data_IF_338368657602
#
_entry.id   IF_338368657602
#
_cell.length_a   1.000
_cell.length_b   1.000
_cell.length_c   1.000
_cell.angle_alpha   90.00
_cell.angle_beta   90.00
_cell.angle_gamma   90.00
#
_symmetry.space_group_name_H-M   'P 1'
#
loop_
_entity.id
_entity.type
_entity.pdbx_description
1 polymer ?
#
# COMPACT_ATOMS: atom_id res chain seq x y z
N UNK A 1 -15.36 -48.91 57.20
CA UNK A 1 -14.87 -48.14 57.19
C UNK A 1 -13.22 -47.49 56.25
N UNK A 2 -12.59 -47.90 57.07
CA UNK A 2 -11.07 -48.14 56.46
C UNK A 2 -10.91 -48.25 54.79
N UNK A 3 -11.65 -49.42 54.38
CA UNK A 3 -11.41 -49.97 53.42
C UNK A 3 -12.12 -48.85 52.33
N UNK A 4 -13.21 -48.05 52.48
CA UNK A 4 -13.96 -47.30 51.57
C UNK A 4 -13.16 -45.96 51.57
N UNK A 5 -12.37 -45.32 52.69
CA UNK A 5 -11.31 -44.29 52.27
C UNK A 5 -10.34 -44.22 51.83
N UNK A 6 -9.37 -45.78 51.46
CA UNK A 6 -8.52 -45.99 50.72
C UNK A 6 -9.04 -46.17 49.18
N UNK A 7 -10.25 -46.29 48.93
CA UNK A 7 -10.34 -46.55 47.77
C UNK A 7 -10.70 -45.22 46.77
N UNK A 8 -11.45 -44.25 47.88
CA UNK A 8 -11.78 -42.57 48.05
C UNK A 8 -10.20 -42.15 46.98
N UNK A 9 -9.28 -42.53 47.81
CA UNK A 9 -7.80 -42.06 47.81
C UNK A 9 -7.57 -42.11 46.77
N UNK A 10 -6.95 -43.70 46.49
CA UNK A 10 -6.45 -43.87 45.19
C UNK A 10 -7.10 -43.36 43.86
N UNK A 11 -8.42 -43.19 44.25
CA UNK A 11 -9.46 -43.10 42.97
C UNK A 11 -9.33 -41.22 42.54
N UNK A 12 -8.57 -40.83 42.91
CA UNK A 12 -8.93 -39.33 43.49
C UNK A 12 -6.64 -38.82 43.11
N UNK A 13 -5.82 -39.88 43.71
CA UNK A 13 -4.29 -40.14 42.86
C UNK A 13 -4.75 -40.20 41.19
N UNK A 14 -5.37 -41.25 41.08
CA UNK A 14 -5.13 -41.39 39.29
C UNK A 14 -6.32 -40.54 39.00
N UNK A 15 -7.24 -40.17 39.02
CA UNK A 15 -7.75 -38.86 38.65
C UNK A 15 -6.72 -37.88 38.29
N UNK A 16 -6.25 -37.18 39.34
CA UNK A 16 -5.25 -36.48 39.39
C UNK A 16 -3.77 -36.85 38.33
N UNK A 17 -3.29 -37.67 38.35
CA UNK A 17 -2.25 -38.18 37.90
C UNK A 17 -2.68 -38.55 36.02
N UNK A 18 -3.57 -38.64 35.92
CA UNK A 18 -4.14 -38.72 34.30
C UNK A 18 -4.64 -37.58 33.83
N UNK A 19 -4.69 -36.04 34.92
CA UNK A 19 -4.83 -35.07 34.29
C UNK A 19 -4.26 -34.38 34.23
N UNK A 20 -2.50 -34.58 34.99
CA UNK A 20 -1.34 -34.17 34.51
C UNK A 20 -0.70 -35.05 33.60
N UNK A 21 -0.54 -36.01 33.27
CA UNK A 21 -0.59 -36.18 31.97
C UNK A 21 -0.87 -35.48 30.45
N UNK A 22 -1.87 -34.70 30.22
CA UNK A 22 -2.74 -33.97 29.60
C UNK A 22 -2.57 -32.77 29.09
N UNK A 23 -1.52 -31.93 29.62
CA UNK A 23 -1.05 -30.59 29.26
C UNK A 23 -0.12 -31.25 28.03
N UNK A 24 -0.86 -30.73 26.68
CA UNK A 24 0.28 -30.80 25.35
C UNK A 24 1.40 -29.78 25.93
N UNK A 25 2.53 -30.02 26.01
CA UNK A 25 4.09 -29.02 26.10
C UNK A 25 3.48 -28.40 24.76
N UNK A 26 2.78 -27.26 24.80
CA UNK A 26 3.42 -26.33 23.49
C UNK A 26 4.66 -26.00 23.19
N UNK A 27 4.92 -26.58 21.91
CA UNK A 27 6.55 -26.46 21.91
C UNK A 27 6.95 -24.97 21.92
N UNK A 28 7.77 -24.57 23.18
CA UNK A 28 8.30 -23.51 23.06
C UNK A 28 9.34 -22.29 22.31
N UNK A 29 9.14 -23.00 21.50
CA UNK A 29 10.02 -22.35 20.11
C UNK A 29 9.28 -22.28 18.83
N UNK A 30 7.61 -21.23 18.71
CA UNK A 30 7.24 -20.36 17.52
C UNK A 30 8.58 -19.42 17.56
N UNK A 31 9.54 -19.63 17.21
CA UNK A 31 10.08 -18.22 16.41
C UNK A 31 9.21 -17.03 16.10
N UNK A 32 8.42 -16.25 16.81
CA UNK A 32 7.81 -15.28 16.33
C UNK A 32 8.60 -14.65 15.26
N UNK A 33 8.34 -15.44 13.76
CA UNK A 33 8.67 -14.10 12.99
C UNK A 33 8.08 -13.16 12.83
N UNK A 34 8.76 -11.68 13.34
CA UNK A 34 7.68 -10.58 12.37
C UNK A 34 8.11 -10.04 11.43
N UNK A 35 6.38 -9.63 11.31
CA UNK A 35 6.19 -9.43 9.86
C UNK A 35 7.12 -8.61 8.71
N UNK A 36 6.93 -8.90 7.39
CA UNK A 36 7.77 -7.81 6.93
C UNK A 36 6.46 -7.60 5.43
N UNK A 37 6.34 -6.53 5.39
CA UNK A 37 5.52 -5.39 4.48
C UNK A 37 6.10 -5.02 3.16
N UNK A 38 5.75 -5.20 2.07
CA UNK A 38 6.26 -4.46 0.79
C UNK A 38 4.89 -3.57 0.45
N UNK A 39 5.05 -2.33 -0.09
CA UNK A 39 3.96 -1.65 -1.10
C UNK A 39 4.59 -1.50 -2.29
N UNK A 40 3.54 -1.43 -3.17
CA UNK A 40 3.84 -0.70 -4.78
C UNK A 40 2.94 -0.60 -5.10
N UNK A 41 3.67 1.16 -5.65
CA UNK A 41 2.85 1.86 -6.81
C UNK A 41 3.29 2.08 -8.47
N UNK A 42 2.79 3.10 -8.99
CA UNK A 42 2.94 3.40 -10.10
C UNK A 42 2.35 5.03 -9.72
N UNK A 43 3.08 5.76 -10.29
CA UNK A 43 2.35 7.11 -10.54
C UNK A 43 2.18 7.82 -11.70
N UNK A 44 1.59 8.81 -12.48
CA UNK A 44 0.96 9.57 -13.10
C UNK A 44 0.50 8.89 -14.23
N UNK A 45 -0.34 7.95 -13.09
CA UNK A 45 -1.50 6.52 -13.99
C UNK A 45 -2.34 6.58 -14.96
N UNK A 46 -2.15 8.21 -15.28
CA UNK A 46 -3.62 8.77 -16.29
C UNK A 46 -3.14 8.22 -17.24
N UNK A 47 -2.22 8.08 -18.06
CA UNK A 47 -2.23 8.00 -19.37
C UNK A 47 -2.27 6.36 -19.33
N UNK A 48 -2.67 5.15 -18.23
CA UNK A 48 -3.41 3.58 -18.34
C UNK A 48 -4.51 4.04 -18.73
N UNK A 49 -5.28 4.75 -18.10
CA UNK A 49 -6.90 5.24 -18.14
C UNK A 49 -7.09 5.81 -19.81
N UNK A 50 -6.35 6.89 -20.12
CA UNK A 50 -6.00 7.64 -21.67
C UNK A 50 -6.35 6.38 -22.46
N UNK A 51 -5.23 5.29 -22.79
CA UNK A 51 -5.04 4.49 -23.49
C UNK A 51 -5.92 3.31 -23.52
N UNK A 52 -6.69 3.18 -22.50
CA UNK A 52 -8.08 2.07 -22.28
C UNK A 52 -8.91 2.64 -23.28
N UNK A 53 -9.04 3.74 -22.59
CA UNK A 53 -10.33 4.79 -23.31
C UNK A 53 -10.43 4.98 -24.96
N UNK A 54 -9.14 5.04 -25.59
CA UNK A 54 -8.80 5.92 -26.72
C UNK A 54 -8.92 4.63 -27.63
N UNK A 55 -8.50 3.14 -27.23
CA UNK A 55 -8.44 1.86 -28.13
C UNK A 55 -9.70 1.14 -27.37
N UNK A 56 -10.46 1.46 -26.49
CA UNK A 56 -11.89 1.12 -25.87
C UNK A 56 -11.51 -0.91 -26.40
N UNK A 57 -10.80 -1.37 -25.42
CA UNK A 57 -10.18 -2.82 -24.91
C UNK A 57 -11.31 -3.21 -24.36
N UNK A 58 -11.86 -4.64 -24.69
CA UNK A 58 -12.25 -5.34 -24.34
C UNK A 58 -12.50 -5.21 -22.41
N UNK A 59 -11.59 -5.59 -21.77
CA UNK A 59 -10.91 -5.91 -20.93
C UNK A 59 -9.96 -4.98 -20.25
N UNK A 60 -9.72 -4.20 -19.03
CA UNK A 60 -8.50 -3.13 -18.95
C UNK A 60 -7.29 -3.93 -18.74
N UNK A 61 -7.23 -5.41 -18.79
CA UNK A 61 -5.78 -6.34 -19.11
C UNK A 61 -5.31 -6.47 -20.43
N UNK A 62 -5.69 -5.84 -21.37
CA UNK A 62 -5.21 -5.50 -22.86
C UNK A 62 -4.47 -4.48 -22.05
N UNK A 63 -4.19 -3.35 -21.50
CA UNK A 63 -3.58 -2.18 -21.46
C UNK A 63 -2.01 -2.91 -21.11
N UNK A 64 -1.51 -2.90 -21.56
CA UNK A 64 0.05 -3.35 -21.87
C UNK A 64 0.41 -3.60 -19.67
N UNK A 65 0.66 -2.28 -19.44
CA UNK A 65 0.50 -2.16 -17.96
C UNK A 65 0.36 -3.18 -16.82
N UNK A 66 -1.80 -3.09 -17.15
CA UNK A 66 -1.83 -3.71 -16.25
C UNK A 66 -2.27 -5.36 -16.73
N UNK A 67 -2.25 -5.55 -17.74
CA UNK A 67 -1.68 -6.87 -18.28
C UNK A 67 -0.45 -7.27 -17.77
N UNK A 68 0.63 -6.93 -17.21
CA UNK A 68 1.84 -7.05 -16.51
C UNK A 68 1.48 -7.25 -15.58
N UNK A 69 0.85 -6.16 -14.82
CA UNK A 69 0.56 -6.31 -13.11
C UNK A 69 -0.65 -7.29 -12.98
N UNK A 70 -1.36 -7.58 -13.80
CA UNK A 70 -1.77 -8.87 -13.46
C UNK A 70 -1.34 -10.15 -13.55
N UNK A 71 -0.42 -10.28 -14.44
CA UNK A 71 0.65 -11.86 -14.11
C UNK A 71 1.22 -11.18 -13.38
N UNK A 72 1.85 -10.27 -12.63
CA UNK A 72 2.80 -10.22 -11.54
C UNK A 72 2.10 -10.34 -10.26
N UNK A 73 0.41 -10.06 -10.13
CA UNK A 73 -0.70 -10.51 -8.92
C UNK A 73 -0.35 -11.89 -9.07
N UNK A 74 -0.63 -12.65 -10.38
CA UNK A 74 -1.01 -14.14 -10.41
C UNK A 74 0.35 -14.61 -10.08
N UNK A 75 1.59 -14.57 -10.09
CA UNK A 75 2.78 -14.86 -10.02
C UNK A 75 3.63 -15.09 -8.83
N UNK A 76 3.51 -13.41 -8.15
CA UNK A 76 4.17 -13.21 -6.67
C UNK A 76 2.84 -12.24 -6.02
N UNK A 77 1.81 -12.38 -6.01
CA UNK A 77 0.61 -11.93 -5.19
C UNK A 77 0.66 -10.51 -5.24
N UNK A 78 1.62 -10.07 -5.90
CA UNK A 78 1.40 -8.44 -6.23
C UNK A 78 0.66 -7.84 -5.59
N UNK A 79 0.02 -6.33 -4.91
CA UNK A 79 -0.57 -5.64 -4.70
C UNK A 79 -0.20 -4.40 -5.29
N UNK A 80 -0.82 -3.45 -5.93
CA UNK A 80 -0.85 -2.11 -6.93
C UNK A 80 -1.49 -1.08 -6.28
N UNK A 81 -1.17 0.00 -6.20
CA UNK A 81 -1.88 0.90 -6.25
C UNK A 81 -1.43 2.52 -7.17
N UNK A 82 -2.40 2.71 -8.31
CA UNK A 82 -2.19 3.35 -9.33
C UNK A 82 -2.28 4.97 -8.87
N UNK A 83 -1.64 5.84 -9.01
CA UNK A 83 -2.10 7.18 -8.75
C UNK A 83 -2.07 8.10 -9.65
N UNK A 84 -3.12 9.05 -10.10
CA UNK A 84 -3.77 9.16 -11.16
C UNK A 84 -3.97 10.87 -10.90
N UNK A 85 -3.91 11.66 -11.64
CA UNK A 85 -4.33 13.12 -12.36
C UNK A 85 -5.74 12.97 -12.70
N UNK A 86 -6.42 14.30 -11.91
CA UNK A 86 -7.67 14.50 -12.40
C UNK A 86 -8.09 14.71 -14.55
N UNK A 87 -6.64 15.67 -14.62
CA UNK A 87 -6.28 15.91 -16.00
C UNK A 87 -5.01 15.67 -16.36
N UNK A 88 -5.02 15.05 -17.60
CA UNK A 88 -3.61 14.31 -18.19
C UNK A 88 -3.91 14.89 -19.59
N UNK A 89 -2.73 16.32 -20.01
CA UNK A 89 -2.51 17.39 -21.37
C UNK A 89 -4.62 17.47 -21.48
N UNK A 90 -4.86 16.95 -22.75
CA UNK A 90 -6.40 17.12 -23.07
C UNK A 90 -7.20 16.18 -22.42
N UNK A 91 -6.78 15.47 -21.78
CA UNK A 91 -7.81 14.01 -21.57
C UNK A 91 -8.03 14.21 -20.02
N UNK A 92 -9.51 14.32 -19.58
CA UNK A 92 -10.31 14.16 -18.44
C UNK A 92 -10.24 13.51 -17.75
N UNK A 93 -9.54 12.86 -16.50
CA UNK A 93 -10.65 11.31 -15.89
C UNK A 93 -11.59 11.06 -16.33
N UNK A 94 -12.83 12.22 -16.10
CA UNK A 94 -13.99 11.96 -15.87
C UNK A 94 -14.48 11.33 -17.40
N UNK A 95 -13.54 11.46 -18.43
CA UNK A 95 -14.05 10.89 -19.76
C UNK A 95 -13.82 9.27 -19.38
N UNK A 96 -13.27 8.65 -18.24
CA UNK A 96 -13.14 7.48 -18.52
C UNK A 96 -14.75 6.54 -18.57
N UNK A 97 -14.77 5.31 -19.38
CA UNK A 97 -16.17 4.66 -19.43
C UNK A 97 -16.44 3.89 -17.85
N UNK A 98 -17.27 4.21 -17.79
CA UNK A 98 -17.97 3.36 -16.43
C UNK A 98 -18.28 1.81 -16.93
N UNK A 99 -17.99 1.07 -17.90
CA UNK A 99 -18.24 -0.28 -18.32
C UNK A 99 -17.14 -0.99 -18.08
N UNK A 100 -15.76 -0.29 -17.42
CA UNK A 100 -14.85 -1.35 -17.02
C UNK A 100 -15.09 -1.55 -15.21
N UNK A 101 -16.03 -0.97 -14.94
CA UNK A 101 -16.54 -1.07 -13.17
C UNK A 101 -16.18 -2.09 -12.41
N UNK A 102 -17.01 -3.59 -13.14
CA UNK A 102 -16.99 -4.38 -12.70
C UNK A 102 -15.88 -5.26 -12.04
N UNK A 103 -14.72 -4.64 -13.32
CA UNK A 103 -13.47 -5.26 -13.72
C UNK A 103 -12.89 -4.74 -12.75
N UNK A 104 -12.68 -3.32 -12.27
CA UNK A 104 -12.09 -2.90 -11.00
C UNK A 104 -12.74 -3.28 -10.00
N UNK A 105 -13.94 -3.84 -9.59
CA UNK A 105 -14.67 -4.16 -8.60
C UNK A 105 -14.10 -5.24 -7.74
N UNK A 106 -14.02 -6.47 -9.14
CA UNK A 106 -13.65 -7.67 -9.10
C UNK A 106 -12.10 -7.61 -8.42
N UNK A 107 -11.39 -6.51 -8.73
CA UNK A 107 -9.85 -7.34 -8.54
C UNK A 107 -9.25 -6.08 -7.33
N UNK A 108 -10.13 -5.45 -6.26
CA UNK A 108 -9.78 -4.24 -5.87
C UNK A 108 -8.97 -4.68 -4.50
N UNK A 109 -9.02 -5.74 -4.22
CA UNK A 109 -8.38 -6.91 -3.23
C UNK A 109 -7.05 -6.54 -3.44
N UNK A 110 -6.01 -6.41 -4.98
CA UNK A 110 -5.06 -6.35 -5.10
C UNK A 110 -4.81 -4.79 -5.91
N UNK A 111 -5.53 -4.29 -6.68
CA UNK A 111 -5.30 -3.30 -7.57
C UNK A 111 -6.18 -1.67 -6.80
N UNK A 112 -5.60 -0.90 -6.50
CA UNK A 112 -5.91 0.56 -6.41
C UNK A 112 -5.74 1.77 -7.03
N UNK A 113 -6.76 2.49 -6.44
CA UNK A 113 -6.55 3.67 -7.46
C UNK A 113 -6.64 4.67 -6.69
N UNK A 114 -5.98 5.97 -6.74
CA UNK A 114 -5.26 6.66 -5.62
C UNK A 114 -5.65 8.32 -6.83
N UNK A 115 -5.78 9.53 -5.63
CA UNK A 115 -5.95 10.81 -6.23
C UNK A 115 -4.24 10.87 -6.02
N UNK A 116 -3.33 11.69 -7.47
CA UNK A 116 -1.97 12.10 -7.55
C UNK A 116 -2.06 13.42 -7.30
N UNK A 117 -2.83 14.25 -8.11
CA UNK A 117 -3.11 15.51 -8.17
C UNK A 117 -4.25 15.81 -9.23
N UNK A 118 -4.63 17.11 -9.34
CA UNK A 118 -5.55 17.91 -10.54
C UNK A 118 -4.86 17.33 -11.68
N UNK A 119 -3.88 18.00 -11.99
CA UNK A 119 -2.56 18.03 -13.07
C UNK A 119 -1.69 17.48 -13.07
N UNK A 120 -0.60 17.54 -14.51
CA UNK A 120 0.18 17.16 -13.96
C UNK A 120 1.65 18.28 -13.80
N UNK A 121 0.88 19.21 -13.37
CA UNK A 121 1.81 21.06 -13.26
C UNK A 121 1.99 20.63 -12.04
N UNK A 122 3.36 21.07 -11.24
CA UNK A 122 3.80 21.23 -9.91
C UNK A 122 2.37 21.91 -9.03
N UNK A 123 1.69 21.58 -8.04
CA UNK A 123 0.54 22.43 -7.46
C UNK A 123 1.06 23.93 -6.54
N UNK A 124 2.33 23.59 -6.71
CA UNK A 124 3.10 24.90 -5.94
C UNK A 124 3.51 25.83 -7.14
N UNK A 125 3.66 25.43 -8.34
CA UNK A 125 3.84 26.33 -9.48
C UNK A 125 2.49 26.92 -9.70
N UNK A 126 1.96 26.34 -10.34
CA UNK A 126 0.37 26.60 -10.13
C UNK A 126 -0.51 27.44 -9.50
N UNK A 127 0.41 27.78 -8.07
CA UNK A 127 -0.27 28.24 -6.72
C UNK A 127 -1.92 27.73 -6.87
N UNK A 128 -1.68 26.72 -7.06
CA UNK A 128 -3.07 25.52 -6.07
C UNK A 128 -3.95 25.93 -5.11
N UNK A 129 -4.75 26.87 -4.88
CA UNK A 129 -5.53 27.19 -3.50
C UNK A 129 -5.96 25.94 -2.51
N UNK A 130 -5.95 25.89 -1.47
CA UNK A 130 -6.83 24.90 -0.91
C UNK A 130 -7.83 24.61 -1.24
N UNK A 131 -9.00 25.49 -1.37
CA UNK A 131 -10.19 25.46 -2.28
C UNK A 131 -10.24 24.31 -3.18
N UNK A 132 -9.33 25.07 -4.58
CA UNK A 132 -9.11 24.17 -5.63
C UNK A 132 -8.36 22.55 -5.41
N UNK A 133 -7.52 22.89 -4.65
CA UNK A 133 -7.50 21.47 -4.42
C UNK A 133 -8.32 20.84 -3.11
N UNK A 134 -9.46 21.49 -2.62
CA UNK A 134 -10.30 20.05 -2.10
C UNK A 134 -11.30 19.83 -2.96
N UNK A 135 -11.51 20.64 -4.10
CA UNK A 135 -12.79 20.68 -5.30
C UNK A 135 -11.70 19.79 -6.14
N UNK A 136 -10.51 19.29 -6.49
CA UNK A 136 -10.09 18.47 -6.86
C UNK A 136 -10.01 16.92 -6.43
N UNK A 137 -9.46 16.73 -5.47
CA UNK A 137 -9.37 16.04 -4.79
C UNK A 137 -10.99 15.22 -4.69
N UNK A 138 -11.91 16.25 -4.34
CA UNK A 138 -13.26 15.78 -4.07
C UNK A 138 -13.94 14.98 -6.15
N UNK A 139 -13.81 15.72 -6.84
CA UNK A 139 -13.88 15.56 -8.28
C UNK A 139 -13.17 14.30 -8.65
N UNK A 140 -11.90 13.60 -8.15
CA UNK A 140 -11.15 13.08 -8.92
C UNK A 140 -11.29 11.77 -8.38
N UNK A 141 -11.66 11.50 -7.23
CA UNK A 141 -12.39 10.89 -6.00
C UNK A 141 -13.75 10.16 -6.59
N UNK A 142 -14.75 11.38 -6.96
CA UNK A 142 -16.00 10.64 -7.27
C UNK A 142 -15.89 9.71 -8.75
N UNK A 143 -14.87 10.58 -9.97
CA UNK A 143 -14.79 9.51 -10.71
C UNK A 143 -14.35 8.56 -10.89
N UNK A 144 -13.41 7.85 -9.68
CA UNK A 144 -12.82 6.79 -9.22
C UNK A 144 -13.62 5.74 -8.63
N UNK A 145 -14.42 6.29 -7.74
CA UNK A 145 -16.09 5.67 -7.37
C UNK A 145 -16.87 5.19 -8.57
N UNK A 146 -16.88 6.24 -10.10
CA UNK A 146 -18.38 6.12 -10.66
C UNK A 146 -17.61 4.97 -11.62
N UNK A 147 -15.78 4.94 -12.29
CA UNK A 147 -15.77 3.83 -12.75
C UNK A 147 -14.81 2.62 -12.60
N UNK A 148 -14.92 2.48 -11.21
CA UNK A 148 -14.12 1.61 -10.49
C UNK A 148 -14.48 1.10 -8.88
N UNK A 149 -15.50 1.87 -8.76
CA UNK A 149 -16.40 1.56 -7.87
C UNK A 149 -15.20 1.76 -6.25
N UNK A 150 -16.26 1.73 -4.81
CA UNK A 150 -15.46 1.89 -3.26
C UNK A 150 -14.58 1.36 -3.32
N UNK A 151 -14.32 0.04 -3.21
CA UNK A 151 -13.21 -1.05 -3.07
C UNK A 151 -12.28 -0.66 -3.93
N UNK A 152 -11.91 0.12 -4.78
CA UNK A 152 -10.85 0.50 -5.44
C UNK A 152 -10.27 1.47 -5.31
N UNK A 153 -11.26 2.59 -4.44
CA UNK A 153 -9.90 3.75 -4.11
C UNK A 153 -9.26 3.76 -2.95
N UNK A 154 -8.16 4.47 -3.05
CA UNK A 154 -6.85 4.22 -2.20
C UNK A 154 -6.87 5.36 -1.17
N UNK A 155 -6.47 4.29 0.09
CA UNK A 155 -7.18 5.76 1.47
C UNK A 155 -5.48 5.92 1.58
N UNK A 156 -4.45 5.84 1.22
CA UNK A 156 -2.76 5.90 1.24
C UNK A 156 -2.35 6.29 0.28
N UNK A 157 -2.02 7.72 -0.18
CA UNK A 157 -1.71 8.24 -0.72
C UNK A 157 -0.58 8.72 -1.64
N UNK A 158 0.35 8.84 -3.13
CA UNK A 158 1.54 9.73 -3.11
C UNK A 158 0.58 10.90 -3.71
N UNK A 159 1.40 12.10 -3.21
CA UNK A 159 0.75 13.71 -3.88
C UNK A 159 2.16 13.67 -4.90
N UNK A 160 1.11 14.25 -5.93
CA UNK A 160 2.79 15.01 -6.71
C UNK A 160 3.64 16.08 -6.56
N UNK A 161 5.00 15.96 -6.96
CA UNK A 161 6.25 16.53 -5.91
C UNK A 161 6.06 16.24 -4.76
N UNK A 162 5.05 15.77 -4.08
CA UNK A 162 5.40 15.66 -2.42
C UNK A 162 4.30 16.69 -1.77
N UNK A 163 4.05 18.04 -2.55
CA UNK A 163 3.42 18.70 -2.08
C UNK A 163 2.05 18.85 -1.51
N UNK A 164 1.86 18.92 -0.30
CA UNK A 164 0.69 19.83 0.89
C UNK A 164 1.08 20.59 1.80
N UNK A 165 0.02 21.41 2.04
CA UNK A 165 0.23 22.30 3.21
C UNK A 165 -0.99 21.93 4.21
N UNK A 166 -0.82 22.34 5.75
CA UNK A 166 -1.38 21.76 6.54
C UNK A 166 -2.84 22.02 6.56
N UNK A 167 -3.49 23.05 5.85
CA UNK A 167 -4.38 22.85 5.01
C UNK A 167 -5.13 21.80 4.75
N UNK A 168 -4.63 21.30 3.28
CA UNK A 168 -4.79 20.62 2.13
C UNK A 168 -4.18 19.39 3.30
N UNK A 169 -3.14 18.99 4.07
CA UNK A 169 -3.88 17.62 4.79
C UNK A 169 -4.55 17.49 5.54
N UNK A 170 -5.33 18.61 6.30
CA UNK A 170 -7.16 18.39 6.75
C UNK A 170 -8.16 18.08 6.20
N UNK A 171 -7.75 18.33 4.12
CA UNK A 171 -8.88 18.16 3.60
C UNK A 171 -8.55 16.94 3.60
N UNK A 172 -7.12 15.86 2.88
CA UNK A 172 -7.13 14.98 2.85
C UNK A 172 -7.76 13.54 4.27
N UNK A 173 -7.32 14.62 5.20
CA UNK A 173 -8.13 13.61 6.39
C UNK A 173 -9.54 13.42 6.41
N UNK A 174 -10.26 14.78 5.90
CA UNK A 174 -11.71 14.75 5.67
C UNK A 174 -12.47 14.38 4.87
N UNK A 175 -11.49 13.61 3.70
CA UNK A 175 -11.48 12.85 2.32
C UNK A 175 -11.10 11.40 2.65
N UNK A 176 -11.19 10.97 3.99
CA UNK A 176 -10.34 9.46 4.42
C UNK A 176 -9.28 8.92 4.26
N UNK A 177 -8.11 9.37 3.85
CA UNK A 177 -7.17 9.46 3.47
C UNK A 177 -6.65 9.21 4.81
N UNK A 178 -5.56 7.61 5.19
CA UNK A 178 -4.88 7.42 6.26
C UNK A 178 -3.71 7.98 6.37
N UNK A 179 -2.92 8.12 5.02
CA UNK A 179 -1.57 8.03 4.87
C UNK A 179 -1.39 8.26 3.29
N UNK A 180 0.05 8.95 3.87
CA UNK A 180 1.01 9.41 2.47
C UNK A 180 2.38 9.13 2.50
N UNK A 181 2.71 8.71 1.53
CA UNK A 181 3.81 8.10 0.76
C UNK A 181 4.84 9.34 0.57
N UNK A 182 5.77 9.60 1.40
CA UNK A 182 6.99 10.80 1.15
C UNK A 182 8.56 10.30 0.24
N UNK A 183 8.89 10.92 -0.03
CA UNK A 183 10.27 10.53 -0.59
C UNK A 183 11.56 9.99 0.17
N UNK A 184 12.27 10.08 0.03
CA UNK A 184 13.63 9.73 0.55
C UNK A 184 14.64 10.27 1.04
N UNK A 185 13.90 11.79 0.79
CA UNK A 185 14.78 12.81 1.66
C UNK A 185 13.80 13.87 2.45
N UNK A 186 14.36 14.41 3.24
CA UNK A 186 13.90 15.63 3.90
C UNK A 186 12.89 16.57 3.44
N UNK A 187 13.13 16.92 2.26
CA UNK A 187 12.38 18.18 1.78
C UNK A 187 11.25 17.57 0.80
N UNK A 188 10.95 16.01 0.40
CA UNK A 188 9.94 15.25 -0.19
C UNK A 188 9.29 14.82 1.14
N UNK A 189 8.38 15.37 2.32
CA UNK A 189 8.11 14.61 3.08
C UNK A 189 6.79 16.06 3.47
N UNK A 190 5.89 16.79 2.65
CA UNK A 190 5.10 17.38 2.71
C UNK A 190 4.46 18.18 3.82
N UNK A 191 3.96 18.39 4.16
CA UNK A 191 3.66 19.91 5.48
C UNK A 191 4.50 19.22 7.03
N UNK A 192 5.44 18.07 6.69
CA UNK A 192 6.49 17.43 7.98
C UNK A 192 7.71 18.73 8.26
N UNK A 193 7.83 18.95 9.63
CA UNK A 193 8.75 19.56 9.89
C UNK A 193 9.82 18.52 9.64
N UNK A 194 11.30 19.50 9.50
CA UNK A 194 12.31 18.99 9.62
C UNK A 194 12.82 17.70 10.04
N UNK A 195 12.45 18.14 11.69
CA UNK A 195 12.56 16.92 12.59
C UNK A 195 11.93 15.85 12.39
N UNK A 196 10.52 15.68 12.18
CA UNK A 196 9.52 14.99 11.40
C UNK A 196 10.06 13.87 10.45
N UNK A 197 10.23 14.82 9.77
CA UNK A 197 11.18 13.88 8.48
C UNK A 197 12.26 13.48 8.33
N UNK A 198 13.19 13.75 9.46
CA UNK A 198 14.54 13.20 9.62
C UNK A 198 14.17 11.74 10.47
N UNK A 199 13.17 11.78 11.38
CA UNK A 199 12.96 10.94 12.14
C UNK A 199 12.13 9.78 11.39
N UNK A 200 10.90 10.38 10.16
CA UNK A 200 10.79 9.61 9.33
C UNK A 200 11.86 8.60 8.40
N UNK A 201 12.67 9.64 8.18
CA UNK A 201 13.58 8.77 7.15
C UNK A 201 14.56 7.80 8.29
N UNK A 202 14.20 7.88 9.18
CA UNK A 202 15.69 7.45 10.09
C UNK A 202 14.95 5.56 10.95
N UNK A 203 13.52 5.92 11.28
CA UNK A 203 12.82 5.03 11.51
C UNK A 203 12.24 4.01 10.39
N UNK A 204 12.29 4.47 9.45
CA UNK A 204 11.57 3.74 8.18
C UNK A 204 10.10 2.96 8.13
N UNK A 205 10.00 2.94 9.37
CA UNK A 205 8.42 2.22 10.22
C UNK A 205 7.06 2.70 10.23
N UNK A 206 7.75 4.40 9.05
CA UNK A 206 6.52 5.00 9.22
C UNK A 206 6.42 5.92 10.56
N UNK A 207 5.87 6.87 10.47
CA UNK A 207 5.70 7.81 11.47
C UNK A 207 3.69 8.50 12.03
N UNK A 208 3.35 8.88 12.75
CA UNK A 208 2.38 9.07 13.02
C UNK A 208 2.21 10.64 13.83
N UNK A 209 2.41 11.50 13.40
CA UNK A 209 2.20 13.12 13.65
C UNK A 209 0.53 13.35 13.67
N UNK A 210 -0.19 12.68 14.49
CA UNK A 210 -2.13 13.25 14.86
C UNK A 210 -2.41 11.85 14.19
N UNK A 211 -3.29 12.16 13.06
CA UNK A 211 -4.59 10.92 12.87
C UNK A 211 -3.74 10.53 11.83
N UNK A 212 -3.14 11.03 10.44
CA UNK A 212 -2.48 10.88 9.36
C UNK A 212 -1.32 10.05 9.65
N UNK A 213 -0.18 9.10 8.91
CA UNK A 213 0.60 8.13 9.00
C UNK A 213 1.42 8.66 7.70
N UNK A 214 2.50 8.46 7.90
CA UNK A 214 3.45 9.09 6.60
C UNK A 214 4.60 8.30 6.97
N UNK A 215 4.67 7.22 5.49
CA UNK A 215 5.94 6.22 4.96
C UNK A 215 6.90 6.74 3.99
N UNK A 216 7.82 6.45 4.52
CA UNK A 216 9.17 6.73 3.23
C UNK A 216 8.82 6.03 2.13
N UNK A 217 9.60 6.40 1.17
CA UNK A 217 9.54 5.47 -0.43
C UNK A 217 11.09 5.08 -0.02
N UNK A 218 11.55 4.24 -0.49
CA UNK A 218 12.62 3.15 -0.53
C UNK A 218 13.23 3.36 -1.95
N UNK A 219 12.55 2.49 -2.45
CA UNK A 219 13.30 2.43 -4.01
C UNK A 219 12.10 3.52 -5.56
N UNK A 220 12.88 4.02 -5.83
CA UNK A 220 12.17 4.52 -7.34
C UNK A 220 12.90 3.74 -8.48
N UNK A 221 12.19 2.48 -9.26
CA UNK A 221 12.79 2.06 -10.15
C UNK A 221 13.60 2.46 -11.15
N UNK A 222 13.26 3.50 -11.48
CA UNK A 222 13.64 4.33 -12.58
C UNK A 222 14.87 5.19 -12.50
N UNK A 223 15.29 5.39 -10.75
CA UNK A 223 16.51 5.94 -10.39
C UNK A 223 17.73 4.79 -9.95
N UNK A 224 17.41 3.49 -9.85
CA UNK A 224 18.09 2.84 -9.39
C UNK A 224 18.57 1.86 -10.62
N UNK A 225 20.07 1.98 -10.62
CA UNK A 225 20.66 1.33 -11.35
C UNK A 225 21.13 0.02 -11.07
N UNK A 226 21.05 -0.72 -9.65
CA UNK A 226 21.56 -2.04 -9.19
C UNK A 226 20.46 -2.67 -8.16
N UNK A 227 19.20 -3.10 -9.02
CA UNK A 227 17.73 -2.85 -8.15
C UNK A 227 18.39 -4.24 -6.91
N UNK A 228 19.12 -4.77 -6.92
CA UNK A 228 19.38 -6.16 -5.66
C UNK A 228 20.17 -5.60 -4.80
N UNK A 229 21.20 -4.79 -5.04
CA UNK A 229 21.94 -3.86 -4.10
C UNK A 229 21.21 -2.71 -3.17
N UNK A 230 19.86 -2.19 -4.02
CA UNK A 230 18.93 -1.51 -3.31
C UNK A 230 18.11 -2.27 -2.51
N UNK A 231 17.70 -3.10 -2.58
CA UNK A 231 16.66 -4.35 -1.87
C UNK A 231 17.60 -5.27 -0.38
N UNK A 232 18.96 -4.80 -1.02
CA UNK A 232 19.89 -5.79 0.04
C UNK A 232 19.86 -4.50 0.78
N UNK A 233 20.01 -3.06 0.88
CA UNK A 233 20.08 -2.60 1.72
C UNK A 233 19.34 -2.47 2.65
N UNK A 234 17.54 -2.70 2.61
CA UNK A 234 16.90 -2.97 3.08
C UNK A 234 15.87 -4.22 3.52
N UNK A 235 17.35 -5.17 3.36
CA UNK A 235 16.96 -6.74 3.80
C UNK A 235 16.22 -7.20 5.36
N UNK A 236 16.62 -6.18 6.31
CA UNK A 236 16.12 -5.99 7.62
C UNK A 236 14.93 -5.19 8.00
N UNK A 237 14.44 -4.79 7.15
CA UNK A 237 13.41 -3.19 7.37
C UNK A 237 11.88 -4.04 7.63
N UNK A 238 10.96 -3.61 8.05
CA UNK A 238 9.59 -4.15 8.25
C UNK A 238 8.92 -3.76 7.16
N UNK A 239 9.40 -3.10 6.55
CA UNK A 239 8.45 -2.15 5.47
C UNK A 239 9.26 -1.78 4.55
N UNK A 240 9.41 -2.28 2.40
CA UNK A 240 10.00 -1.64 1.75
C UNK A 240 8.84 -0.91 1.13
N UNK A 241 8.77 -0.02 0.86
CA UNK A 241 8.22 0.95 -0.41
C UNK A 241 9.01 1.10 -1.65
N UNK A 242 8.18 0.70 -2.52
CA UNK A 242 8.33 0.99 -4.12
C UNK A 242 7.47 1.85 -5.14
N UNK A 243 8.64 2.47 -6.24
CA UNK A 243 7.15 3.03 -6.99
C UNK A 243 8.04 2.92 -8.03
N UNK A 244 7.47 3.00 -8.94
CA UNK A 244 7.64 3.60 -10.94
C UNK A 244 6.65 4.60 -11.38
N UNK A 245 7.11 5.44 -12.27
CA UNK A 245 5.96 6.39 -12.94
C UNK A 245 5.64 5.35 -14.20
N UNK A 246 4.07 5.42 -14.67
CA UNK A 246 3.52 4.59 -15.72
C UNK A 246 4.56 5.10 -17.08
N UNK A 247 5.01 6.38 -17.50
CA UNK A 247 5.62 6.66 -18.27
C UNK A 247 6.76 6.23 -18.83
N UNK A 248 7.39 5.11 -17.95
CA UNK A 248 8.81 4.64 -17.78
C UNK A 248 8.71 3.27 -17.13
N UNK A 249 6.97 2.51 -17.10
CA UNK A 249 7.26 1.62 -16.91
C UNK A 249 7.79 0.36 -17.39
N UNK A 250 7.37 -0.04 -18.85
CA UNK A 250 8.10 -0.62 -19.50
C UNK A 250 9.70 -0.96 -19.50
N UNK A 251 10.27 0.22 -19.51
CA UNK A 251 12.28 0.36 -19.29
C UNK A 251 12.29 -0.47 -17.96
N UNK A 252 11.57 -0.36 -16.95
CA UNK A 252 11.46 -1.31 -15.25
C UNK A 252 10.94 -2.20 -15.52
N UNK A 253 10.31 -2.56 -15.68
CA UNK A 253 9.41 -3.88 -16.02
C UNK A 253 10.34 -5.22 -15.21
N UNK A 254 11.70 -5.39 -15.76
CA UNK A 254 12.24 -6.23 -15.72
C UNK A 254 13.23 -6.11 -14.22
N UNK A 255 13.27 -4.69 -13.92
CA UNK A 255 13.34 -4.40 -12.58
C UNK A 255 12.97 -5.02 -11.69
N UNK A 256 11.43 -4.63 -12.06
CA UNK A 256 10.24 -4.71 -10.56
C UNK A 256 10.10 -6.46 -10.43
N UNK A 257 10.36 -7.29 -11.63
CA UNK A 257 10.21 -8.64 -11.55
C UNK A 257 11.21 -9.42 -10.97
N UNK A 258 12.52 -8.70 -11.10
CA UNK A 258 13.61 -9.35 -10.18
C UNK A 258 13.10 -8.73 -8.82
N UNK A 259 12.65 -7.37 -8.31
CA UNK A 259 12.48 -7.17 -7.20
C UNK A 259 11.45 -7.61 -6.15
N UNK A 260 10.18 -8.29 -7.04
CA UNK A 260 9.06 -9.09 -6.67
C UNK A 260 9.59 -10.82 -6.34
N UNK A 261 10.97 -11.41 -7.75
CA UNK A 261 11.42 -12.56 -6.97
C UNK A 261 12.21 -12.33 -5.16
N UNK A 262 12.68 -11.16 -5.30
CA UNK A 262 13.95 -10.87 -4.08
C UNK A 262 12.49 -11.00 -2.81
N UNK A 263 11.71 -9.66 -2.72
CA UNK A 263 10.35 -10.01 -1.87
C UNK A 263 10.26 -11.33 -1.19
N UNK A 264 9.10 -12.11 -2.27
CA UNK A 264 8.81 -13.48 -2.09
C UNK A 264 9.87 -14.40 -1.04
N UNK A 265 11.31 -14.38 -2.16
CA UNK A 265 12.51 -15.05 -1.13
C UNK A 265 13.07 -14.41 0.38
N UNK A 266 12.23 -13.24 0.31
CA UNK A 266 12.44 -12.98 1.88
C UNK A 266 11.19 -12.64 2.72
N UNK A 267 10.24 -13.41 2.03
CA UNK A 267 9.10 -13.39 2.97
C UNK A 267 8.38 -12.41 3.26
N UNK A 268 8.47 -11.44 1.99
CA UNK A 268 7.28 -9.40 2.67
C UNK A 268 6.39 -10.46 1.81
N UNK A 269 5.11 -9.76 2.20
CA UNK A 269 3.60 -9.39 2.03
C UNK A 269 3.73 -8.18 1.25
N UNK A 270 2.46 -8.31 0.74
CA UNK A 270 2.38 -6.73 -0.31
C UNK A 270 1.12 -6.16 0.71
N UNK A 271 0.79 -5.34 0.82
CA UNK A 271 0.22 -4.59 1.33
C UNK A 271 -0.44 -2.63 0.89
N UNK A 272 -1.36 -2.59 1.36
CA UNK A 272 -1.75 -0.99 0.48
C UNK A 272 -1.73 0.37 1.84
N UNK A 273 -1.28 -0.59 3.06
CA UNK A 273 -0.62 0.25 4.11
C UNK A 273 -1.86 1.12 4.84
N UNK A 274 -2.94 0.50 4.20
CA UNK A 274 -4.46 1.35 5.22
C UNK A 274 -4.28 0.57 6.07
N UNK A 275 -5.46 1.26 7.34
CA UNK A 275 -5.47 0.81 8.78
C UNK A 275 -6.39 -0.46 8.73
N UNK A 276 -6.97 -0.71 8.11
CA UNK A 276 -7.74 -2.63 8.26
C UNK A 276 -6.61 -3.07 8.70
N UNK A 277 -5.65 -3.13 7.44
CA UNK A 277 -4.85 -4.04 7.48
C UNK A 277 -3.62 -4.29 8.42
N UNK A 278 -3.14 -3.04 9.27
CA UNK A 278 -2.38 -2.86 10.25
C UNK A 278 -3.30 -3.25 11.39
N UNK A 279 -4.29 -3.71 11.56
CA UNK A 279 -4.76 -4.09 12.66
C UNK A 279 -5.05 -5.49 12.90
N UNK A 280 -4.77 -6.20 12.10
CA UNK A 280 -4.33 -7.73 11.77
C UNK A 280 -3.03 -8.07 12.28
N UNK A 281 -1.53 -6.78 12.45
CA UNK A 281 -0.78 -7.01 12.79
C UNK A 281 -0.63 -6.82 14.22
N UNK A 282 -1.42 -5.80 15.07
CA UNK A 282 -1.62 -5.82 16.48
C UNK A 282 -2.65 -6.78 17.19
N UNK A 283 -3.25 -7.73 16.25
CA UNK A 283 -4.18 -8.56 16.81
C UNK A 283 -3.25 -10.15 16.96
N UNK A 284 -2.12 -10.05 16.59
CA UNK A 284 -1.15 -11.44 16.44
C UNK A 284 -0.41 -11.08 17.55
N UNK A 285 -0.18 -9.86 18.10
CA UNK A 285 0.51 -9.70 19.10
C UNK A 285 -0.10 -9.73 20.44
#
# INVERSE_FOLDING_TARGET
MLLLLLGIALGTYIFYAQQAEKTPEEPLNRVRTIPKYTHFSIDDATQIFQDIAFHEYESIFENEILGKLRDFHEEYGLKATLYVFGKLDTYDLADFPDAYKTEFEDNADWLKIGFHSITETSPEEEGVTTKEFAEGIEKVNQEILDFAGEASLAHVLRLHYWYATDEMVQILKKEGVEGLLCGNDSDSCYNLTKEQAENLLRSRDGIRPGELSYYVTDIRLEKTDDILKALDAHKCDRLVVVFTHAWCFQDNADKLETALGWFAKMGYEYTFLEKENRVKEVADE
#
